data_IF_016415848591
#
_entry.id   IF_016415848591
#
_cell.length_a   1.000
_cell.length_b   1.000
_cell.length_c   1.000
_cell.angle_alpha   90.00
_cell.angle_beta   90.00
_cell.angle_gamma   90.00
#
_symmetry.space_group_name_H-M   'P 1'
#
loop_
_entity.id
_entity.type
_entity.pdbx_description
1 polymer ?
#
# COMPACT_ATOMS: atom_id res chain seq x y z
N UNK A 1 -29.50 0.69 -4.36
CA UNK A 1 -27.86 0.94 -4.47
C UNK A 1 -27.53 2.09 -3.82
N UNK A 2 -26.71 2.40 -3.08
CA UNK A 2 -26.16 3.98 -2.66
C UNK A 2 -25.04 4.64 -3.40
N UNK A 3 -25.14 5.54 -3.61
CA UNK A 3 -23.54 6.09 -4.71
C UNK A 3 -22.33 5.33 -4.86
N UNK A 4 -21.83 5.58 -3.20
CA UNK A 4 -20.77 4.29 -3.23
C UNK A 4 -20.35 3.19 -3.44
N UNK A 5 -21.60 2.49 -3.53
CA UNK A 5 -21.71 0.93 -4.21
C UNK A 5 -21.85 1.40 -5.45
N UNK A 6 -22.58 2.17 -5.99
CA UNK A 6 -22.75 2.26 -7.39
C UNK A 6 -21.25 2.55 -7.93
N UNK A 7 -20.26 3.79 -7.17
CA UNK A 7 -19.21 3.30 -7.60
C UNK A 7 -18.04 2.44 -7.69
N UNK A 8 -18.09 1.89 -6.67
CA UNK A 8 -17.55 0.28 -6.87
C UNK A 8 -18.00 -0.54 -7.74
N UNK A 9 -19.20 -0.83 -8.51
CA UNK A 9 -19.79 -2.11 -8.93
C UNK A 9 -19.19 -1.46 -10.82
N UNK A 10 -18.88 -0.56 -10.83
CA UNK A 10 -18.62 0.22 -12.66
C UNK A 10 -17.43 -0.26 -12.91
N UNK A 11 -16.79 -1.16 -14.42
CA UNK A 11 -15.70 -2.07 -14.42
C UNK A 11 -14.88 -0.70 -14.70
N UNK A 12 -13.50 -0.63 -13.90
CA UNK A 12 -12.51 0.56 -14.53
C UNK A 12 -11.45 -0.44 -15.28
N UNK A 13 -11.05 0.65 -15.94
CA UNK A 13 -9.29 0.41 -16.18
C UNK A 13 -8.12 1.14 -15.45
N UNK A 14 -7.68 0.63 -15.00
CA UNK A 14 -5.70 1.39 -14.51
C UNK A 14 -5.02 1.52 -15.43
N UNK A 15 -4.92 2.99 -15.80
CA UNK A 15 -4.45 2.93 -16.59
C UNK A 15 -2.17 3.32 -17.00
N UNK A 16 -2.35 3.46 -15.33
CA UNK A 16 -1.04 3.96 -14.32
C UNK A 16 -0.94 3.61 -13.19
N UNK A 17 -0.29 2.38 -13.19
CA UNK A 17 -0.15 2.03 -11.62
C UNK A 17 1.34 1.04 -11.59
N UNK A 18 2.22 1.71 -10.94
CA UNK A 18 3.36 0.96 -10.04
C UNK A 18 3.02 0.17 -9.38
N UNK A 19 3.62 -1.25 -9.71
CA UNK A 19 3.15 -2.08 -9.06
C UNK A 19 4.20 -2.17 -7.62
N UNK A 20 5.40 -1.60 -7.61
CA UNK A 20 5.75 -1.81 -6.24
C UNK A 20 5.17 -0.34 -5.34
N UNK A 21 4.63 0.52 -5.80
CA UNK A 21 4.24 1.37 -4.85
C UNK A 21 2.61 0.96 -4.45
N UNK A 22 2.52 -0.72 -4.91
CA UNK A 22 1.10 -0.85 -4.12
C UNK A 22 0.66 -1.98 -2.94
N UNK A 23 2.09 -2.13 -2.87
CA UNK A 23 2.32 -3.17 -1.30
C UNK A 23 2.25 -2.52 -0.46
N UNK A 24 1.33 -3.16 0.70
CA UNK A 24 0.58 -2.71 1.63
C UNK A 24 2.20 -3.09 2.67
N UNK A 25 1.90 -1.97 3.25
CA UNK A 25 3.12 -1.67 4.30
C UNK A 25 3.21 -3.14 5.31
N UNK A 26 1.88 -3.64 5.94
CA UNK A 26 2.35 -5.48 6.99
C UNK A 26 2.61 -6.18 5.12
N UNK A 27 2.54 -5.89 4.40
CA UNK A 27 3.02 -6.89 3.44
C UNK A 27 4.98 -6.85 3.52
N UNK A 28 5.06 -5.57 3.23
CA UNK A 28 5.98 -5.66 3.01
C UNK A 28 7.72 -5.88 4.33
N UNK A 29 6.91 -5.51 5.63
CA UNK A 29 7.20 -5.95 6.90
C UNK A 29 7.47 -6.96 6.80
N UNK A 30 6.35 -8.22 6.83
CA UNK A 30 6.66 -9.30 6.28
C UNK A 30 7.61 -9.88 5.51
N UNK A 31 7.84 -9.23 4.19
CA UNK A 31 8.81 -9.59 3.71
C UNK A 31 9.96 -9.48 4.03
N UNK A 32 10.58 -7.96 4.75
CA UNK A 32 11.90 -7.64 5.12
C UNK A 32 11.76 -8.45 6.13
N UNK A 33 11.35 -8.95 7.03
CA UNK A 33 11.58 -9.52 8.13
C UNK A 33 12.36 -11.37 7.55
N UNK A 34 11.45 -11.52 6.38
CA UNK A 34 11.61 -12.91 5.81
C UNK A 34 12.62 -13.11 5.20
N UNK A 35 13.59 -11.62 5.15
CA UNK A 35 15.06 -11.27 3.82
C UNK A 35 15.86 -10.88 5.20
N UNK A 36 15.79 -10.81 6.13
CA UNK A 36 16.54 -9.94 7.59
C UNK A 36 16.85 -8.83 7.03
N UNK A 37 16.24 -7.81 6.37
CA UNK A 37 16.23 -6.07 5.71
C UNK A 37 15.65 -5.52 7.00
N UNK A 38 16.79 -4.75 7.87
CA UNK A 38 15.94 -3.99 8.85
C UNK A 38 15.38 -2.52 8.27
N UNK A 39 14.54 -2.56 9.06
CA UNK A 39 13.30 -1.27 8.02
C UNK A 39 13.56 -0.10 9.06
N UNK A 40 13.17 1.34 8.24
CA UNK A 40 13.44 2.60 9.08
C UNK A 40 12.88 2.70 10.55
N UNK A 41 11.52 2.26 10.53
CA UNK A 41 10.90 1.84 11.75
C UNK A 41 10.06 0.34 11.94
N UNK A 42 10.03 -0.10 12.84
CA UNK A 42 9.48 -1.55 13.36
C UNK A 42 7.49 -0.93 13.50
N UNK A 43 7.06 0.78 14.04
CA UNK A 43 5.66 0.89 13.58
C UNK A 43 5.18 0.55 12.24
N UNK A 44 5.05 -0.42 11.49
CA UNK A 44 4.60 -0.85 10.24
C UNK A 44 3.13 0.13 9.65
N UNK A 45 2.52 0.82 10.81
CA UNK A 45 1.85 1.81 10.01
C UNK A 45 2.37 3.20 9.63
N UNK A 46 3.14 3.30 10.08
CA UNK A 46 4.26 4.59 9.56
C UNK A 46 5.22 4.37 8.75
N UNK A 47 5.14 3.25 8.23
CA UNK A 47 6.13 2.74 7.03
C UNK A 47 6.16 3.25 5.80
N UNK A 48 5.14 4.01 5.85
CA UNK A 48 4.86 5.28 4.44
C UNK A 48 4.68 6.93 4.99
N UNK A 49 5.03 7.02 5.90
CA UNK A 49 5.31 8.27 6.52
C UNK A 49 6.36 8.70 5.73
N UNK A 50 5.76 10.02 4.55
CA UNK A 50 6.67 10.48 4.62
C UNK A 50 6.84 12.00 4.56
N UNK A 51 8.30 12.40 4.84
CA UNK A 51 8.68 14.07 5.08
C UNK A 51 7.96 14.83 4.00
N UNK A 52 6.84 15.07 3.53
CA UNK A 52 6.39 15.92 2.56
C UNK A 52 7.13 17.51 3.28
N UNK A 53 7.90 18.15 2.84
CA UNK A 53 8.49 19.39 2.91
C UNK A 53 8.01 20.26 2.49
#
# INVERSE_FOLDING_TARGET
>A
MDYPQYLRSVPKAELHCHFEGTVRAATFADLARRHDVTLPTENVARLYDHDTA
#
